data_IF_247900511451
#
_entry.id   IF_247900511451
#
_cell.length_a   1.000
_cell.length_b   1.000
_cell.length_c   1.000
_cell.angle_alpha   90.00
_cell.angle_beta   90.00
_cell.angle_gamma   90.00
#
_symmetry.space_group_name_H-M   'P 1'
#
loop_
_entity.id
_entity.type
_entity.pdbx_description
1 polymer ?
#
# COMPACT_ATOMS: atom_id res chain seq x y z
N UNK A 1 13.95 -6.20 -13.82
CA UNK A 1 12.80 -6.91 -13.84
C UNK A 1 11.57 -5.52 -13.29
N UNK A 2 10.33 -5.71 -14.10
CA UNK A 2 9.55 -4.44 -13.46
C UNK A 2 9.15 -4.84 -12.27
N UNK A 3 8.62 -4.14 -10.95
CA UNK A 3 8.31 -4.21 -9.78
C UNK A 3 6.78 -4.88 -9.69
N UNK A 4 6.88 -5.73 -9.37
CA UNK A 4 5.40 -6.27 -9.16
C UNK A 4 4.73 -5.44 -8.00
N UNK A 5 3.43 -5.70 -7.75
CA UNK A 5 2.55 -5.05 -7.46
C UNK A 5 2.33 -5.13 -5.90
N UNK A 6 2.94 -6.24 -5.36
CA UNK A 6 2.92 -6.25 -3.67
C UNK A 6 4.26 -5.50 -3.65
N UNK A 7 5.32 -5.56 -4.46
CA UNK A 7 6.72 -4.90 -3.79
C UNK A 7 5.83 -3.15 -4.05
N UNK A 8 5.86 -3.09 -5.16
CA UNK A 8 5.10 -1.49 -5.29
C UNK A 8 4.09 -0.68 -3.78
N UNK A 9 3.45 -1.65 -3.55
CA UNK A 9 2.74 -1.64 -2.11
C UNK A 9 3.66 -1.50 -1.36
N UNK A 10 4.44 -2.05 -0.86
CA UNK A 10 5.39 -2.24 0.37
C UNK A 10 6.23 -1.41 0.16
N UNK A 11 6.56 -0.85 -1.17
CA UNK A 11 7.05 0.48 -1.08
C UNK A 11 6.97 1.77 -0.78
N UNK A 12 5.49 1.72 -0.98
CA UNK A 12 4.63 2.89 -0.38
C UNK A 12 3.95 2.76 1.13
N UNK A 13 3.79 1.70 1.39
CA UNK A 13 3.92 1.47 3.05
C UNK A 13 5.32 2.29 3.95
N UNK A 14 6.29 1.99 3.55
CA UNK A 14 7.60 2.67 3.91
C UNK A 14 7.37 3.48 3.94
N UNK A 15 7.14 4.10 3.08
CA UNK A 15 7.23 6.09 2.49
C UNK A 15 6.07 6.88 3.25
N UNK A 16 4.97 5.71 3.36
CA UNK A 16 3.77 6.64 4.30
C UNK A 16 3.80 6.18 5.85
N UNK A 17 4.54 5.46 6.00
CA UNK A 17 5.33 5.32 7.67
C UNK A 17 6.45 6.21 7.82
N UNK A 18 7.67 5.84 7.15
CA UNK A 18 8.51 6.97 7.61
C UNK A 18 7.87 8.78 7.73
N UNK A 19 7.14 8.89 6.45
CA UNK A 19 6.43 10.33 6.44
C UNK A 19 5.77 10.47 8.05
N UNK A 20 5.03 9.78 8.38
CA UNK A 20 4.09 9.67 9.84
C UNK A 20 5.48 9.81 11.05
N UNK A 21 6.46 9.20 11.14
CA UNK A 21 7.39 9.35 11.81
C UNK A 21 8.45 9.97 11.62
N UNK A 22 8.27 10.78 10.16
CA UNK A 22 9.70 12.29 10.56
C UNK A 22 8.77 12.95 10.61
N UNK A 23 7.53 12.95 10.77
CA UNK A 23 6.63 14.49 10.68
C UNK A 23 6.44 15.46 9.39
N UNK A 24 6.94 15.04 8.20
CA UNK A 24 7.51 15.56 7.21
C UNK A 24 6.13 14.83 6.80
N UNK A 25 4.88 16.16 6.92
CA UNK A 25 3.64 16.18 5.83
C UNK A 25 3.41 16.08 4.32
N UNK A 26 3.32 15.11 3.90
CA UNK A 26 3.47 14.84 2.82
C UNK A 26 2.30 15.70 2.13
N UNK A 27 2.20 16.58 0.87
CA UNK A 27 1.28 17.46 0.42
C UNK A 27 0.64 16.03 -0.90
N UNK A 28 -0.40 15.87 -0.04
CA UNK A 28 -1.51 15.19 -1.28
C UNK A 28 -2.03 16.27 -1.80
N UNK A 29 -2.41 16.25 -3.14
CA UNK A 29 -3.05 17.34 -3.89
C UNK A 29 -4.75 17.09 -4.11
N UNK A 30 -4.81 16.61 -3.26
CA UNK A 30 -6.43 16.25 -2.50
C UNK A 30 -6.64 17.23 -1.20
N UNK A 31 -7.58 18.11 -1.00
CA UNK A 31 -7.85 19.25 0.22
C UNK A 31 -8.65 18.21 0.92
N UNK A 32 -8.92 16.99 1.07
CA UNK A 32 -9.62 16.13 1.60
C UNK A 32 -8.83 15.61 3.31
N UNK A 33 -9.23 16.21 4.05
CA UNK A 33 -8.70 15.99 5.64
C UNK A 33 -8.71 14.36 5.80
N UNK A 34 -8.50 13.50 5.06
CA UNK A 34 -8.60 11.83 5.53
C UNK A 34 -7.41 11.52 4.11
N UNK A 35 -6.54 12.21 3.65
CA UNK A 35 -5.75 11.99 2.58
C UNK A 35 -4.10 12.22 3.35
N UNK A 36 -3.93 12.32 4.74
CA UNK A 36 -3.04 12.14 5.63
C UNK A 36 -2.59 11.05 5.55
N UNK A 37 -0.86 10.64 5.56
CA UNK A 37 0.11 9.42 5.56
C UNK A 37 -0.77 8.63 6.94
N UNK A 38 -1.03 9.26 7.72
CA UNK A 38 -1.62 8.32 8.50
C UNK A 38 -2.82 7.92 8.53
N UNK A 39 -3.72 8.37 7.87
CA UNK A 39 -5.12 8.19 7.75
C UNK A 39 -4.92 7.17 5.96
N UNK A 40 -3.93 6.96 5.44
CA UNK A 40 -3.67 6.25 4.34
C UNK A 40 -3.02 5.36 4.74
N UNK A 41 -2.27 5.52 5.54
CA UNK A 41 -1.87 3.75 5.96
C UNK A 41 -2.02 2.53 6.20
N UNK A 42 -3.69 2.64 6.82
CA UNK A 42 -4.13 1.40 7.09
C UNK A 42 -4.86 0.89 5.52
N UNK A 43 -5.49 1.91 4.91
CA UNK A 43 -5.88 1.38 3.47
C UNK A 43 -4.60 0.94 2.57
N UNK A 44 -3.66 1.36 2.64
CA UNK A 44 -2.59 1.19 1.50
C UNK A 44 -2.45 -0.54 2.15
N UNK A 45 -1.87 -0.35 3.75
CA UNK A 45 -1.82 -2.13 4.23
C UNK A 45 -3.04 -3.20 4.11
N UNK A 46 -4.17 -2.36 3.87
CA UNK A 46 -5.23 -3.70 3.35
C UNK A 46 -5.22 -3.89 1.85
N UNK A 47 -4.97 -2.87 1.23
CA UNK A 47 -4.77 -3.48 -0.45
C UNK A 47 -3.35 -4.27 -0.73
N UNK A 48 -2.67 -4.34 0.03
CA UNK A 48 -1.34 -5.49 0.22
C UNK A 48 -1.76 -6.56 0.21
N UNK A 49 -3.08 -6.44 1.57
CA UNK A 49 -3.52 -8.18 1.60
C UNK A 49 -4.57 -8.86 1.12
N UNK A 50 -5.12 -7.87 0.38
CA UNK A 50 -6.00 -8.24 -0.87
C UNK A 50 -5.15 -8.49 -1.69
N UNK A 51 -4.13 -7.90 -2.45
CA UNK A 51 -3.63 -8.91 -3.60
C UNK A 51 -2.64 -10.00 -3.04
N UNK A 52 -2.09 -10.10 -1.88
CA UNK A 52 -1.85 -11.41 -1.26
C UNK A 52 -2.58 -12.06 -1.34
N UNK A 53 -3.76 -12.46 -1.17
CA UNK A 53 -5.18 -13.18 -0.85
C UNK A 53 -5.60 -13.62 -2.67
N UNK A 54 -5.50 -12.35 -3.70
CA UNK A 54 -5.78 -12.82 -4.95
C UNK A 54 -4.53 -13.43 -5.28
N UNK A 55 -3.53 -13.08 -4.83
CA UNK A 55 -2.10 -14.10 -5.91
C UNK A 55 -2.56 -15.59 -5.19
N UNK A 56 -2.46 -14.98 -3.62
CA UNK A 56 -2.25 -17.08 -3.15
C UNK A 56 -4.17 -17.58 -3.75
N UNK A 57 -5.30 -16.88 -3.83
CA UNK A 57 -6.64 -17.70 -4.55
C UNK A 57 -6.26 -18.08 -5.74
N UNK A 58 -5.22 -17.13 -6.77
CA UNK A 58 -5.02 -17.29 -8.27
C UNK A 58 -3.83 -18.76 -8.21
N UNK A 59 -3.11 -19.25 -7.37
CA UNK A 59 -2.00 -20.15 -7.21
C UNK A 59 -2.95 -21.50 -6.85
N UNK A 60 -3.83 -21.54 -6.10
CA UNK A 60 -4.61 -22.09 -5.14
C UNK A 60 -5.88 -22.98 -6.46
N UNK A 61 -5.96 -21.97 -7.14
CA UNK A 61 -7.17 -22.19 -8.13
C UNK A 61 -6.93 -22.79 -9.36
N UNK A 62 -5.30 -21.95 -10.02
CA UNK A 62 -5.00 -22.55 -11.11
C UNK A 62 -4.72 -23.74 -11.49
N UNK A 63 -5.14 -24.63 -12.13
CA UNK A 63 -5.15 -26.07 -12.89
C UNK A 63 -3.88 -26.13 -12.93
N UNK A 64 -3.33 -27.13 -12.87
CA UNK A 64 -1.81 -27.42 -13.12
C UNK A 64 -1.93 -28.22 -14.43
#
# INVERSE_FOLDING_TARGET
MPLTTEEGLQILICWLQDNTDCGTEIIFDSDDALTSSAALLPCIEQALNDVRTVHCLRLLLSPQ
#
